data_IF_950815835700
#
_entry.id   IF_950815835700
#
_cell.length_a   1.000
_cell.length_b   1.000
_cell.length_c   1.000
_cell.angle_alpha   90.00
_cell.angle_beta   90.00
_cell.angle_gamma   90.00
#
_symmetry.space_group_name_H-M   'P 1'
#
loop_
_entity.id
_entity.type
_entity.pdbx_description
1 polymer ?
#
# COMPACT_ATOMS: atom_id res chain seq x y z
N UNK A 1 15.09 -8.21 -7.78
CA UNK A 1 14.54 -9.21 -6.57
C UNK A 1 16.10 -9.63 -5.91
N UNK A 2 15.81 -9.23 -4.50
CA UNK A 2 16.99 -9.30 -3.74
C UNK A 2 16.06 -10.30 -2.52
N UNK A 3 16.77 -11.43 -1.88
CA UNK A 3 16.73 -12.08 -0.67
C UNK A 3 17.63 -11.43 0.30
N UNK A 4 17.00 -11.24 1.68
CA UNK A 4 17.79 -10.62 2.82
C UNK A 4 16.88 -11.63 3.81
N UNK A 5 17.80 -12.16 5.01
CA UNK A 5 17.47 -12.63 6.37
C UNK A 5 16.93 -11.86 6.96
N UNK A 6 15.85 -12.15 7.84
CA UNK A 6 15.20 -11.36 8.68
C UNK A 6 16.20 -11.43 10.11
N UNK A 7 16.43 -10.44 10.69
CA UNK A 7 17.37 -10.35 11.75
C UNK A 7 16.28 -10.55 13.16
N UNK A 8 15.37 -10.83 13.33
CA UNK A 8 14.78 -11.30 14.42
C UNK A 8 14.32 -12.81 14.21
N UNK A 9 14.13 -13.30 13.47
CA UNK A 9 14.15 -14.89 13.43
C UNK A 9 15.04 -15.65 12.18
N UNK A 10 15.68 -14.91 11.34
CA UNK A 10 16.77 -15.88 10.76
C UNK A 10 15.84 -15.93 9.13
N UNK A 11 14.58 -16.21 8.80
CA UNK A 11 14.10 -16.35 7.92
C UNK A 11 13.95 -15.54 7.04
N UNK A 12 14.11 -16.08 5.97
CA UNK A 12 13.66 -15.73 4.38
C UNK A 12 12.85 -14.39 4.14
N UNK A 13 12.83 -13.61 4.24
CA UNK A 13 12.46 -12.16 2.93
C UNK A 13 12.76 -11.56 2.18
N UNK A 14 12.17 -11.82 0.93
CA UNK A 14 11.87 -11.17 -0.77
C UNK A 14 11.81 -10.11 -0.84
N UNK A 15 12.28 -9.39 -1.47
CA UNK A 15 11.97 -8.02 -2.01
C UNK A 15 11.53 -8.39 -3.57
N UNK A 16 10.68 -8.50 -4.21
CA UNK A 16 10.83 -8.10 -5.60
C UNK A 16 10.84 -6.85 -6.21
N UNK A 17 10.03 -5.58 -5.52
CA UNK A 17 10.41 -3.92 -6.09
C UNK A 17 11.97 -3.70 -5.52
N UNK A 18 12.35 -3.44 -6.19
CA UNK A 18 13.50 -2.44 -6.15
C UNK A 18 12.92 -1.01 -5.73
N UNK A 19 12.06 -0.60 -5.55
CA UNK A 19 11.38 0.53 -4.67
C UNK A 19 10.50 0.63 -3.40
N UNK A 20 10.58 -0.70 -3.10
CA UNK A 20 10.67 -1.31 -1.73
C UNK A 20 11.48 -1.04 -0.97
N UNK A 21 11.34 -0.38 0.24
CA UNK A 21 12.24 -0.08 1.39
C UNK A 21 11.68 -1.43 2.64
N UNK A 22 10.81 -1.41 2.74
CA UNK A 22 10.43 -2.42 4.03
C UNK A 22 9.55 -3.41 3.39
N UNK A 23 9.72 -4.69 4.28
CA UNK A 23 8.80 -5.88 4.14
C UNK A 23 8.78 -6.71 5.10
N UNK A 24 7.31 -6.90 5.51
CA UNK A 24 7.31 -7.77 6.79
C UNK A 24 7.11 -9.14 6.78
N UNK A 25 8.08 -9.91 7.29
CA UNK A 25 8.59 -10.80 7.68
C UNK A 25 7.58 -11.66 8.14
N UNK A 26 7.10 -12.92 7.43
CA UNK A 26 5.48 -13.66 7.01
C UNK A 26 5.78 -14.54 8.25
N UNK A 27 7.06 -15.05 9.04
CA UNK A 27 7.00 -16.10 10.01
C UNK A 27 6.79 -15.29 11.50
N UNK A 28 7.45 -14.21 11.72
CA UNK A 28 7.64 -13.33 13.07
C UNK A 28 6.96 -11.99 12.78
N UNK A 29 6.52 -11.80 12.02
CA UNK A 29 6.03 -10.48 11.64
C UNK A 29 7.13 -8.91 11.75
N UNK A 30 8.50 -9.05 11.93
CA UNK A 30 9.42 -8.19 12.03
C UNK A 30 9.42 -7.61 10.96
N UNK A 31 9.25 -6.24 11.09
CA UNK A 31 9.73 -5.07 9.64
C UNK A 31 10.88 -4.99 9.98
N UNK A 32 11.24 -5.67 8.47
CA UNK A 32 12.87 -5.09 7.68
C UNK A 32 12.85 -4.25 7.07
N UNK A 33 13.56 -3.70 7.39
CA UNK A 33 13.98 -2.19 6.60
C UNK A 33 15.26 -2.59 5.70
N UNK A 34 15.80 -2.70 4.67
CA UNK A 34 16.23 -2.42 3.30
C UNK A 34 17.29 -0.84 3.81
N UNK A 35 18.39 -0.99 4.31
CA UNK A 35 18.90 -0.18 4.27
C UNK A 35 20.37 -0.23 3.13
N UNK A 36 21.26 1.09 2.46
CA UNK A 36 21.90 0.46 1.32
C UNK A 36 23.33 -0.18 2.41
N UNK A 37 23.45 0.00 3.91
CA UNK A 37 24.51 -0.80 4.00
C UNK A 37 24.19 -1.77 4.92
N UNK A 38 22.76 -2.29 5.41
CA UNK A 38 22.25 -2.91 6.63
C UNK A 38 21.04 -3.36 6.76
N UNK A 39 20.16 -4.52 6.99
CA UNK A 39 19.36 -4.76 7.32
C UNK A 39 18.79 -4.26 8.80
N UNK A 40 18.06 -3.32 9.02
CA UNK A 40 17.63 -3.16 10.18
C UNK A 40 15.98 -3.69 10.77
N UNK A 41 15.70 -3.69 11.91
CA UNK A 41 14.89 -4.10 12.53
C UNK A 41 14.30 -2.87 13.59
N UNK A 42 12.46 -2.92 12.33
CA UNK A 42 11.69 -1.40 12.80
C UNK A 42 10.69 -2.26 14.26
N UNK A 43 10.86 -3.33 14.69
CA UNK A 43 10.00 -3.84 15.68
C UNK A 43 9.01 -4.70 14.53
N UNK A 44 8.09 -5.53 15.65
CA UNK A 44 6.89 -6.23 14.95
C UNK A 44 5.93 -5.45 14.36
N UNK A 45 5.66 -5.34 13.13
CA UNK A 45 4.05 -5.28 12.80
C UNK A 45 3.18 -5.77 13.26
N UNK A 46 2.06 -5.27 13.64
CA UNK A 46 0.80 -5.86 14.28
C UNK A 46 -0.36 -6.73 13.35
N UNK A 47 -0.29 -7.88 13.58
CA UNK A 47 -0.83 -9.07 12.36
C UNK A 47 -2.26 -8.20 11.98
N UNK A 48 -2.52 -8.22 10.66
CA UNK A 48 -3.60 -7.76 10.13
C UNK A 48 -4.73 -8.58 10.51
N UNK A 49 -6.23 -7.51 10.72
CA UNK A 49 -7.33 -8.39 11.38
C UNK A 49 -8.07 -9.06 10.07
N UNK A 50 -8.64 -10.54 10.07
CA UNK A 50 -9.44 -11.21 9.13
C UNK A 50 -10.42 -10.43 8.76
N UNK A 51 -10.01 -10.36 7.27
CA UNK A 51 -11.12 -9.07 6.26
C UNK A 51 -11.75 -9.62 5.33
N UNK A 52 -12.08 -11.20 5.15
CA UNK A 52 -12.65 -12.37 4.30
C UNK A 52 -11.85 -11.29 2.58
N UNK A 53 -10.63 -10.17 2.61
CA UNK A 53 -10.37 -10.11 1.51
C UNK A 53 -10.21 -11.45 0.21
N UNK A 54 -10.55 -11.14 -0.75
CA UNK A 54 -10.71 -12.30 -1.69
C UNK A 54 -8.92 -11.80 -2.46
N UNK A 55 -8.27 -11.04 -2.48
CA UNK A 55 -6.94 -10.14 -2.64
C UNK A 55 -5.70 -10.79 -2.17
N UNK A 56 -4.81 -11.62 -1.89
CA UNK A 56 -3.65 -12.11 -1.05
C UNK A 56 -2.46 -11.43 -1.96
N UNK A 57 -1.09 -11.24 -1.07
CA UNK A 57 0.06 -11.38 -1.73
C UNK A 57 0.31 -12.16 -2.86
N UNK A 58 1.01 -12.15 -3.65
CA UNK A 58 1.00 -12.75 -5.31
C UNK A 58 -0.20 -12.41 -6.08
N UNK A 59 -1.35 -11.99 -5.85
CA UNK A 59 -2.34 -11.81 -6.56
C UNK A 59 -2.01 -11.02 -7.68
N UNK A 60 -2.25 -11.86 -9.23
CA UNK A 60 -1.94 -11.21 -10.45
C UNK A 60 -2.82 -10.64 -11.05
N UNK A 61 -3.09 -9.53 -12.35
CA UNK A 61 -3.79 -8.87 -12.82
C UNK A 61 -3.33 -8.56 -13.38
N UNK A 62 -4.01 -7.58 -15.09
CA UNK A 62 -4.07 -6.18 -15.64
C UNK A 62 -4.98 -5.28 -15.84
N UNK A 63 -4.22 -3.71 -15.87
CA UNK A 63 -5.04 -2.69 -16.08
C UNK A 63 -4.48 -1.93 -16.82
N UNK A 64 -5.19 -1.18 -17.85
CA UNK A 64 -5.26 -0.81 -18.70
C UNK A 64 -3.86 -1.68 -20.01
N UNK A 65 -4.36 -2.51 -19.73
CA UNK A 65 -3.10 -3.40 -20.95
C UNK A 65 -2.12 -3.50 -20.25
N UNK A 66 -1.24 -3.22 -19.05
CA UNK A 66 -0.31 -3.49 -17.90
C UNK A 66 -0.09 -4.26 -16.62
N UNK A 67 0.47 -5.43 -17.20
CA UNK A 67 0.55 -7.17 -15.88
C UNK A 67 1.06 -6.33 -14.62
N UNK A 68 -0.02 -6.45 -13.65
CA UNK A 68 0.64 -6.32 -12.17
C UNK A 68 0.73 -7.57 -11.01
N UNK A 69 1.27 -7.35 -10.10
CA UNK A 69 1.47 -8.13 -8.94
C UNK A 69 1.14 -7.70 -7.64
N UNK A 70 0.24 -8.15 -7.08
CA UNK A 70 0.01 -7.61 -5.46
C UNK A 70 1.38 -7.95 -4.61
N UNK A 71 2.04 -7.17 -3.91
CA UNK A 71 3.66 -6.76 -3.31
C UNK A 71 3.15 -6.83 -1.83
N UNK A 72 2.03 -6.29 -1.32
CA UNK A 72 2.25 -5.78 0.09
C UNK A 72 0.59 -5.46 0.47
N UNK A 73 0.26 -5.17 1.82
CA UNK A 73 -0.91 -5.25 1.80
C UNK A 73 -0.56 -3.93 2.81
N UNK A 74 -1.77 -2.46 3.15
CA UNK A 74 -1.73 -2.46 4.99
C UNK A 74 -2.98 -2.43 4.94
N UNK A 75 -3.33 -2.06 6.44
CA UNK A 75 -4.71 -2.05 6.93
C UNK A 75 -4.89 -0.92 8.14
N UNK A 76 -5.80 -0.03 7.35
CA UNK A 76 -6.36 1.36 7.85
C UNK A 76 -7.50 0.64 9.00
N UNK A 77 -7.80 1.86 9.54
CA UNK A 77 -9.19 1.80 10.90
C UNK A 77 -9.32 3.07 10.53
N UNK A 78 -10.38 3.68 10.95
CA UNK A 78 -11.23 4.65 11.23
C UNK A 78 -12.37 4.10 12.18
N UNK A 79 -13.44 5.43 13.02
CA UNK A 79 -14.11 5.19 14.12
C UNK A 79 -15.54 4.09 13.46
N UNK A 80 -15.33 4.08 12.33
CA UNK A 80 -16.89 3.05 11.27
C UNK A 80 -16.17 1.63 11.06
N UNK A 81 -15.23 1.59 10.61
CA UNK A 81 -14.56 0.55 10.05
C UNK A 81 -12.78 0.53 9.89
N UNK A 82 -12.64 -0.34 8.74
CA UNK A 82 -11.47 -0.64 8.20
C UNK A 82 -11.68 -0.80 6.97
N UNK A 83 -10.57 -0.83 6.28
CA UNK A 83 -10.43 -0.61 4.69
C UNK A 83 -8.56 -1.46 4.47
N UNK A 84 -8.40 -2.20 3.33
CA UNK A 84 -7.23 -2.42 3.01
C UNK A 84 -6.75 -1.48 2.12
N UNK A 85 -5.23 -1.38 1.83
CA UNK A 85 -4.68 -0.45 0.79
C UNK A 85 -3.59 -1.89 0.21
N UNK A 86 -3.87 -2.37 -1.25
CA UNK A 86 -2.65 -3.40 -1.45
C UNK A 86 -1.73 -2.73 -2.38
N UNK A 87 -0.21 -2.74 -1.99
CA UNK A 87 0.55 -2.26 -2.66
C UNK A 87 0.97 -3.19 -4.11
N UNK A 88 0.68 -2.33 -5.33
CA UNK A 88 0.66 -2.96 -6.30
C UNK A 88 2.10 -3.25 -7.08
N UNK A 89 3.04 -3.41 -7.66
CA UNK A 89 4.07 -4.23 -8.53
C UNK A 89 3.45 -3.96 -10.44
N UNK A 90 3.93 -2.97 -10.79
CA UNK A 90 3.78 -3.15 -12.42
C UNK A 90 4.52 -4.04 -13.07
N UNK A 91 5.01 -4.45 -13.83
CA UNK A 91 6.07 -5.28 -14.79
C UNK A 91 6.84 -4.00 -15.48
N UNK A 92 6.57 -2.65 -15.61
CA UNK A 92 7.30 -1.56 -15.62
C UNK A 92 7.95 -1.39 -14.78
N UNK A 93 8.07 -1.36 -13.82
CA UNK A 93 8.82 -0.70 -12.45
C UNK A 93 7.52 -0.20 -11.50
N UNK A 94 6.53 0.89 -12.21
CA UNK A 94 5.47 1.70 -11.36
C UNK A 94 5.12 0.81 -10.24
N UNK A 95 4.58 1.59 -9.37
CA UNK A 95 3.91 1.04 -8.37
C UNK A 95 2.03 1.39 -8.12
N UNK A 96 1.40 1.51 -7.65
CA UNK A 96 -0.01 1.61 -6.93
C UNK A 96 -0.48 1.11 -5.97
N UNK A 97 -1.69 1.64 -5.98
CA UNK A 97 -2.58 1.31 -4.49
C UNK A 97 -3.82 0.83 -5.09
N UNK A 98 -3.81 -0.45 -4.25
CA UNK A 98 -5.83 -0.82 -4.98
C UNK A 98 -6.23 -1.10 -3.48
N UNK A 99 -7.15 0.33 -3.22
CA UNK A 99 -8.21 0.19 -2.07
C UNK A 99 -9.43 -0.65 -2.05
N UNK A 100 -9.68 -1.35 -1.23
CA UNK A 100 -10.47 -2.31 -1.19
C UNK A 100 -11.45 -2.18 0.55
N UNK A 101 -12.32 -2.12 -0.07
CA UNK A 101 -13.58 -1.37 1.33
C UNK A 101 -15.03 -2.01 0.66
N UNK A 102 -15.11 -2.97 1.61
CA UNK A 102 -16.20 -3.86 1.23
C UNK A 102 -16.81 -4.13 0.19
N UNK A 103 -16.20 -4.90 -0.74
CA UNK A 103 -16.32 -5.40 -2.01
C UNK A 103 -15.98 -4.18 -3.06
N UNK A 104 -16.08 -2.75 -2.60
CA UNK A 104 -15.48 -1.72 -3.34
C UNK A 104 -14.13 -1.41 -3.60
N UNK A 105 -13.43 -1.82 -5.14
CA UNK A 105 -12.23 -1.72 -5.08
C UNK A 105 -11.52 -0.60 -6.47
N UNK A 106 -10.98 0.40 -6.08
CA UNK A 106 -10.37 1.18 -6.42
C UNK A 106 -9.11 1.20 -6.63
N UNK A 107 -8.18 1.55 -7.64
CA UNK A 107 -6.82 1.71 -8.19
C UNK A 107 -6.41 2.98 -8.30
N UNK A 108 -5.49 3.54 -6.97
CA UNK A 108 -4.82 4.93 -7.70
C UNK A 108 -3.23 4.69 -7.37
N UNK A 109 -2.75 5.73 -8.70
CA UNK A 109 -1.63 5.90 -8.79
C UNK A 109 -0.98 6.80 -8.95
N UNK A 110 0.70 6.94 -9.22
CA UNK A 110 1.05 8.53 -9.30
C UNK A 110 0.82 8.89 -10.23
N UNK A 111 0.47 10.44 -10.02
CA UNK A 111 0.14 10.94 -11.53
C UNK A 111 1.23 11.74 -12.05
N UNK A 112 1.83 11.42 -12.92
CA UNK A 112 3.06 12.22 -13.72
C UNK A 112 2.52 13.40 -14.53
N UNK A 113 2.42 14.47 -13.68
CA UNK A 113 2.43 16.10 -14.30
C UNK A 113 2.05 17.03 -13.49
N UNK A 114 1.97 18.74 -13.77
CA UNK A 114 1.22 19.69 -12.66
C UNK A 114 -0.10 19.65 -13.19
N UNK A 115 -1.05 18.98 -11.42
CA UNK A 115 -2.11 19.26 -11.54
C UNK A 115 -2.58 20.61 -10.46
N UNK A 116 -3.31 21.22 -10.24
CA UNK A 116 -3.60 22.06 -9.74
C UNK A 116 -3.99 21.28 -8.13
N UNK A 117 -3.37 21.12 -7.15
CA UNK A 117 -3.94 20.28 -6.21
C UNK A 117 -3.98 21.49 -4.43
N UNK A 118 -4.90 20.67 -3.90
CA UNK A 118 -4.83 21.70 -2.43
C UNK A 118 -4.18 20.98 -1.77
N UNK A 119 -4.11 21.55 -0.51
CA UNK A 119 -3.50 20.76 0.88
C UNK A 119 -4.63 19.93 1.61
N UNK A 120 -4.41 18.73 1.95
CA UNK A 120 -5.30 17.72 2.47
C UNK A 120 -6.14 18.54 4.01
N UNK A 121 -5.69 19.74 4.34
CA UNK A 121 -6.01 20.33 5.11
C UNK A 121 -7.43 21.50 4.89
N UNK A 122 -7.37 21.85 3.46
CA UNK A 122 -7.93 22.83 2.85
C UNK A 122 -9.16 22.30 2.21
N UNK A 123 -9.38 20.77 2.11
CA UNK A 123 -10.42 19.80 1.60
C UNK A 123 -11.78 19.96 2.55
N UNK A 124 -12.70 20.43 2.41
CA UNK A 124 -14.29 20.04 2.59
C UNK A 124 -15.33 19.27 2.02
N UNK A 125 -15.89 18.26 2.63
CA UNK A 125 -17.01 17.36 2.43
C UNK A 125 -18.14 17.85 1.33
N UNK A 126 -18.53 17.53 0.49
CA UNK A 126 -19.11 18.47 -0.67
C UNK A 126 -18.96 19.28 -1.15
N UNK A 127 -17.44 20.11 -1.03
CA UNK A 127 -17.22 20.91 -2.21
C UNK A 127 -16.34 20.36 -3.45
N UNK A 128 -16.27 21.11 -4.47
CA UNK A 128 -16.15 20.68 -5.87
C UNK A 128 -14.27 21.64 -5.61
N UNK A 129 -13.09 20.87 -6.43
CA UNK A 129 -12.04 20.93 -6.84
C UNK A 129 -12.03 21.25 -8.30
N UNK A 130 -10.80 21.86 -8.78
CA UNK A 130 -10.98 21.60 -10.11
C UNK A 130 -9.08 20.69 -10.11
N UNK A 131 -9.23 19.27 -10.38
CA UNK A 131 -7.86 18.46 -10.11
C UNK A 131 -7.71 18.08 -12.28
N UNK A 132 -6.15 18.98 -12.35
CA UNK A 132 -6.15 18.33 -13.94
C UNK A 132 -7.01 19.22 -14.56
N UNK A 133 -8.10 18.06 -16.22
CA UNK A 133 -8.50 18.40 -17.08
C UNK A 133 -10.02 18.28 -16.20
N UNK A 134 -10.20 18.08 -15.21
CA UNK A 134 -11.54 17.43 -14.60
C UNK A 134 -12.10 18.32 -12.90
N UNK A 135 -13.64 18.24 -13.17
CA UNK A 135 -14.18 18.95 -11.77
C UNK A 135 -14.24 17.65 -10.97
N UNK A 136 -13.86 17.09 -9.74
CA UNK A 136 -14.33 16.78 -8.67
C UNK A 136 -14.68 17.05 -7.45
N UNK A 137 -15.49 15.90 -6.99
CA UNK A 137 -16.38 16.55 -5.46
C UNK A 137 -15.81 15.80 -4.34
N UNK A 138 -15.55 16.55 -3.05
CA UNK A 138 -14.97 15.23 -2.13
C UNK A 138 -15.89 14.84 -1.56
N UNK A 139 -16.04 13.52 -1.80
CA UNK A 139 -17.10 13.01 -1.34
C UNK A 139 -17.15 12.90 0.21
N UNK A 140 -15.92 12.32 0.87
CA UNK A 140 -15.59 12.50 2.22
C UNK A 140 -14.42 12.84 2.32
N UNK A 141 -13.86 12.86 3.43
CA UNK A 141 -12.47 13.40 4.19
C UNK A 141 -12.44 12.56 5.32
N UNK A 142 -11.16 11.64 5.70
CA UNK A 142 -11.31 10.92 6.66
C UNK A 142 -9.60 10.49 6.59
N UNK A 143 -9.64 10.29 8.02
CA UNK A 143 -8.45 9.94 8.81
C UNK A 143 -8.42 8.79 9.75
N UNK A 144 -7.35 7.64 9.09
CA UNK A 144 -7.62 6.64 9.76
C UNK A 144 -5.77 6.32 10.43
N UNK A 145 -6.18 5.42 11.17
CA UNK A 145 -4.80 4.46 11.83
C UNK A 145 -4.36 3.55 11.25
N UNK A 146 -2.86 3.17 11.02
CA UNK A 146 -1.99 1.91 10.83
C UNK A 146 -2.39 0.85 11.82
N UNK A 147 -2.87 0.35 11.41
CA UNK A 147 -3.06 -1.07 12.12
C UNK A 147 -2.74 -2.28 11.61
N UNK A 148 -2.17 -2.70 10.95
CA UNK A 148 -1.70 -3.90 10.53
C UNK A 148 -1.10 -3.66 8.77
N UNK A 149 -0.16 -4.91 9.00
CA UNK A 149 0.88 -4.93 7.40
C UNK A 149 1.54 -6.07 6.76
N UNK A 150 1.26 -6.44 5.76
CA UNK A 150 1.92 -7.73 5.06
C UNK A 150 2.52 -6.92 3.81
N UNK A 151 3.39 -8.38 3.40
CA UNK A 151 4.65 -7.99 2.44
C UNK A 151 5.50 -6.82 2.39
N UNK A 152 5.24 -6.38 0.77
CA UNK A 152 6.55 -5.48 0.36
C UNK A 152 6.09 -3.93 0.80
N UNK A 153 6.46 -3.06 1.75
CA UNK A 153 5.76 -1.37 1.64
C UNK A 153 6.86 -0.50 1.13
N UNK A 154 6.37 0.79 0.48
CA UNK A 154 7.34 1.73 -0.09
C UNK A 154 7.71 2.59 1.05
#
# INVERSE_FOLDING_TARGET
MQIVSCPSCGAEVTFRSHASVMAVCEYCSTRVLKDADAVKDLGKMSSVLEDYSPIQIGTAGVLGGRPFTVVGRIQLRYSAGMWNEWYLLFDDGKTAWLGDSSGMYTITAEYEGEIGTQPFEALAPGRTYSIGNGMYTAAEIRVADYIGGQGELP
#
